data_IF_688340318936
#
_entry.id   IF_688340318936
#
_cell.length_a   1.000
_cell.length_b   1.000
_cell.length_c   1.000
_cell.angle_alpha   90.00
_cell.angle_beta   90.00
_cell.angle_gamma   90.00
#
_symmetry.space_group_name_H-M   'P 1'
#
loop_
_entity.id
_entity.type
_entity.pdbx_description
1 polymer ?
#
# COMPACT_ATOMS: atom_id res chain seq x y z
N UNK A 1 -33.31 -40.77 -31.86
CA UNK A 1 -32.25 -41.00 -31.17
C UNK A 1 -31.25 -41.05 -32.43
N UNK A 2 -30.61 -39.86 -32.74
CA UNK A 2 -29.34 -39.87 -34.19
C UNK A 2 -28.27 -40.46 -33.23
N UNK A 3 -27.33 -40.97 -33.49
CA UNK A 3 -26.21 -41.34 -33.19
C UNK A 3 -25.08 -40.42 -34.15
N UNK A 4 -24.32 -39.72 -34.12
CA UNK A 4 -23.72 -38.98 -35.12
C UNK A 4 -22.34 -39.69 -34.99
N UNK A 5 -21.86 -39.93 -35.83
CA UNK A 5 -19.98 -40.73 -35.67
C UNK A 5 -19.26 -39.88 -36.65
N UNK A 6 -17.93 -38.84 -36.18
CA UNK A 6 -17.35 -37.98 -37.21
C UNK A 6 -16.05 -38.33 -36.93
N UNK A 7 -15.46 -38.20 -37.71
CA UNK A 7 -15.39 -37.92 -39.48
C UNK A 7 -15.56 -39.43 -39.79
N UNK A 8 -16.56 -39.06 -41.00
CA UNK A 8 -16.31 -40.70 -41.72
C UNK A 8 -16.25 -40.51 -43.32
N UNK A 9 -15.46 -41.17 -44.11
CA UNK A 9 -15.54 -40.78 -45.39
C UNK A 9 -17.32 -41.17 -46.09
N UNK A 10 -17.43 -40.23 -46.80
CA UNK A 10 -18.50 -40.46 -47.80
C UNK A 10 -19.70 -40.08 -47.11
N UNK A 11 -19.63 -39.15 -45.87
CA UNK A 11 -20.79 -39.03 -45.06
C UNK A 11 -20.95 -37.12 -45.40
N UNK A 12 -21.89 -36.48 -45.39
CA UNK A 12 -22.17 -35.24 -45.46
C UNK A 12 -22.29 -34.71 -44.19
N UNK A 13 -21.68 -33.73 -43.85
CA UNK A 13 -21.56 -33.33 -42.37
C UNK A 13 -22.53 -31.47 -42.36
N UNK A 14 -23.69 -31.59 -41.84
CA UNK A 14 -24.45 -30.45 -41.41
C UNK A 14 -23.32 -29.43 -40.35
N UNK A 15 -23.27 -28.08 -40.76
CA UNK A 15 -22.53 -27.36 -39.76
C UNK A 15 -22.90 -27.55 -38.26
N UNK A 16 -24.36 -28.26 -37.68
CA UNK A 16 -24.27 -28.47 -36.81
C UNK A 16 -23.53 -29.78 -35.78
N UNK A 17 -23.61 -30.46 -37.27
CA UNK A 17 -22.66 -32.01 -36.70
C UNK A 17 -21.44 -31.04 -36.58
N UNK A 18 -20.63 -30.49 -37.23
CA UNK A 18 -19.17 -29.94 -36.90
C UNK A 18 -19.23 -29.16 -35.42
N UNK A 19 -20.47 -28.68 -35.22
CA UNK A 19 -20.64 -28.09 -34.09
C UNK A 19 -20.62 -28.68 -32.68
N UNK A 20 -21.51 -29.53 -33.15
CA UNK A 20 -21.62 -31.10 -32.16
C UNK A 20 -20.32 -31.62 -31.84
N UNK A 21 -19.31 -31.69 -32.78
CA UNK A 21 -18.07 -32.12 -32.24
C UNK A 21 -17.13 -31.61 -31.29
N UNK A 22 -17.22 -29.99 -31.86
CA UNK A 22 -16.52 -29.29 -31.40
C UNK A 22 -16.78 -28.57 -29.93
N UNK A 23 -17.73 -28.77 -29.48
CA UNK A 23 -18.89 -28.75 -28.03
C UNK A 23 -17.94 -29.67 -26.62
N UNK A 24 -16.84 -30.58 -27.05
CA UNK A 24 -16.29 -30.77 -25.96
C UNK A 24 -15.68 -29.57 -25.73
N UNK A 25 -15.44 -28.54 -26.44
CA UNK A 25 -14.55 -27.26 -25.81
C UNK A 25 -15.88 -26.44 -24.70
N UNK A 26 -14.91 -25.33 -23.69
CA UNK A 26 -15.90 -24.68 -23.19
C UNK A 26 -15.40 -23.47 -23.75
N UNK A 27 -17.01 -22.86 -23.31
CA UNK A 27 -17.08 -21.61 -23.83
C UNK A 27 -16.14 -20.71 -22.69
N UNK A 28 -15.43 -19.37 -23.72
CA UNK A 28 -14.57 -18.62 -23.62
C UNK A 28 -13.78 -17.82 -24.52
N UNK A 29 -12.77 -16.96 -24.10
CA UNK A 29 -11.54 -16.47 -24.74
C UNK A 29 -10.25 -17.24 -25.43
N UNK A 30 -9.79 -17.54 -27.11
CA UNK A 30 -8.86 -18.58 -27.07
C UNK A 30 -7.51 -18.19 -26.06
N UNK A 31 -7.16 -16.79 -25.63
CA UNK A 31 -6.69 -16.18 -24.79
C UNK A 31 -6.74 -14.97 -24.38
N UNK A 32 -6.16 -14.73 -22.78
CA UNK A 32 -6.72 -13.99 -22.10
C UNK A 32 -5.42 -12.60 -22.79
N UNK A 33 -4.38 -12.69 -22.92
CA UNK A 33 -2.83 -11.90 -23.49
C UNK A 33 -3.70 -10.94 -24.75
N UNK A 34 -4.44 -11.59 -25.45
CA UNK A 34 -4.71 -10.70 -26.54
C UNK A 34 -6.14 -10.82 -27.16
N UNK A 35 -6.67 -11.81 -26.98
CA UNK A 35 -8.07 -12.61 -27.96
C UNK A 35 -9.51 -11.35 -26.86
N UNK A 36 -9.93 -10.05 -27.64
CA UNK A 36 -10.83 -9.63 -27.30
C UNK A 36 -10.56 -8.65 -25.62
N UNK A 37 -8.69 -8.14 -25.85
CA UNK A 37 -8.69 -7.36 -24.93
C UNK A 37 -9.02 -5.87 -24.68
N UNK A 38 -9.12 -5.45 -23.83
CA UNK A 38 -9.59 -4.30 -23.58
C UNK A 38 -9.13 -3.28 -23.12
N UNK A 39 -8.97 -2.03 -23.55
CA UNK A 39 -8.23 -1.02 -23.66
C UNK A 39 -8.83 0.29 -24.15
N UNK A 40 -8.13 1.54 -23.52
CA UNK A 40 -9.03 2.87 -23.50
C UNK A 40 -8.20 3.41 -24.79
N UNK A 41 -9.00 4.34 -25.77
CA UNK A 41 -8.31 5.14 -26.48
C UNK A 41 -9.25 6.38 -26.79
N UNK A 42 -9.84 6.77 -25.71
CA UNK A 42 -10.13 7.82 -25.83
C UNK A 42 -10.51 7.98 -24.08
N UNK A 43 -11.21 9.46 -24.04
CA UNK A 43 -11.81 10.18 -22.62
C UNK A 43 -13.11 9.10 -21.86
N UNK A 44 -13.63 8.67 -22.97
CA UNK A 44 -14.95 7.84 -23.06
C UNK A 44 -15.19 6.37 -23.95
N UNK A 45 -13.66 6.59 -24.27
CA UNK A 45 -14.04 5.70 -25.42
C UNK A 45 -13.09 4.45 -24.90
N UNK A 46 -13.48 3.12 -25.26
CA UNK A 46 -12.84 1.53 -25.31
C UNK A 46 -12.69 0.63 -26.89
N UNK A 47 -11.58 0.17 -26.62
CA UNK A 47 -11.66 -0.30 -27.70
C UNK A 47 -11.22 -2.04 -27.43
N UNK A 48 -11.63 -2.83 -28.33
CA UNK A 48 -11.55 -3.94 -28.03
C UNK A 48 -11.35 -4.40 -28.92
N UNK A 49 -9.97 -5.24 -28.45
CA UNK A 49 -9.22 -5.71 -29.49
C UNK A 49 -9.72 -6.69 -30.34
N UNK A 50 -9.40 -7.39 -31.51
CA UNK A 50 -8.94 -8.53 -32.23
C UNK A 50 -9.26 -9.94 -31.41
N UNK A 51 -10.01 -11.01 -31.71
CA UNK A 51 -9.80 -11.79 -31.22
C UNK A 51 -10.86 -13.32 -31.28
N UNK A 52 -10.37 -14.25 -30.62
CA UNK A 52 -11.43 -15.74 -30.97
C UNK A 52 -11.97 -15.75 -29.46
N UNK A 53 -13.37 -16.78 -29.72
CA UNK A 53 -13.97 -17.19 -28.99
C UNK A 53 -14.50 -18.40 -29.23
N UNK A 54 -15.22 -19.38 -28.29
CA UNK A 54 -15.63 -20.30 -28.34
C UNK A 54 -17.05 -20.04 -27.57
N UNK A 55 -18.39 -20.37 -28.01
CA UNK A 55 -18.95 -20.24 -27.46
C UNK A 55 -20.50 -21.57 -27.53
N UNK A 56 -20.26 -21.92 -26.15
CA UNK A 56 -21.99 -22.96 -25.99
C UNK A 56 -22.77 -22.51 -25.44
N UNK A 57 -23.58 -22.78 -26.40
CA UNK A 57 -25.10 -21.97 -26.21
C UNK A 57 -26.33 -22.80 -25.90
N UNK A 58 -26.07 -24.01 -26.15
CA UNK A 58 -26.66 -25.09 -25.92
C UNK A 58 -26.14 -26.50 -25.43
N UNK A 59 -26.49 -27.55 -25.51
CA UNK A 59 -26.08 -29.00 -24.94
C UNK A 59 -24.94 -29.80 -25.64
N UNK A 60 -25.78 -29.38 -26.79
CA UNK A 60 -24.53 -29.96 -28.14
C UNK A 60 -24.34 -28.68 -29.09
N UNK A 61 -24.36 -27.99 -29.00
CA UNK A 61 -24.51 -26.42 -30.32
C UNK A 61 -23.41 -25.79 -29.61
N UNK A 62 -22.80 -24.89 -30.67
CA UNK A 62 -21.25 -24.38 -29.89
C UNK A 62 -21.09 -23.57 -31.21
N UNK A 63 -20.44 -22.18 -31.48
CA UNK A 63 -20.36 -21.20 -32.28
C UNK A 63 -18.54 -20.67 -32.47
N UNK A 64 -17.80 -20.78 -33.21
CA UNK A 64 -16.90 -20.30 -33.37
C UNK A 64 -16.74 -18.98 -33.27
N UNK A 65 -16.40 -17.63 -32.46
CA UNK A 65 -16.37 -16.54 -32.71
C UNK A 65 -15.43 -15.93 -33.57
N UNK A 66 -14.75 -15.10 -34.46
CA UNK A 66 -13.70 -14.27 -34.79
C UNK A 66 -14.11 -12.82 -35.13
N UNK A 67 -13.46 -12.22 -34.23
CA UNK A 67 -13.73 -10.64 -34.75
C UNK A 67 -12.13 -10.01 -35.51
N UNK A 68 -11.83 -9.35 -36.75
CA UNK A 68 -10.99 -9.67 -37.07
C UNK A 68 -9.84 -8.04 -37.01
N UNK A 69 -10.98 -6.90 -36.50
CA UNK A 69 -11.31 -5.72 -36.27
C UNK A 69 -11.39 -5.51 -34.94
N UNK A 70 -10.96 -4.35 -34.38
CA UNK A 70 -10.79 -3.48 -33.67
C UNK A 70 -12.25 -3.00 -33.16
N UNK A 71 -13.29 -3.18 -32.03
CA UNK A 71 -14.41 -2.42 -32.13
C UNK A 71 -14.17 -1.13 -30.78
N UNK A 72 -15.01 -0.52 -31.50
CA UNK A 72 -14.71 0.89 -30.09
C UNK A 72 -16.28 1.12 -29.72
N UNK A 73 -16.08 1.24 -28.52
CA UNK A 73 -17.41 1.33 -27.79
C UNK A 73 -17.46 2.64 -26.84
N UNK A 74 -18.39 3.55 -26.73
CA UNK A 74 -18.35 4.87 -25.79
C UNK A 74 -18.90 4.52 -24.52
N UNK A 75 -17.79 4.49 -23.52
CA UNK A 75 -18.74 4.37 -21.95
C UNK A 75 -19.45 6.06 -21.84
N UNK A 76 -21.20 5.44 -21.44
CA UNK A 76 -22.32 7.20 -21.30
C UNK A 76 -21.50 7.53 -20.50
N UNK A 77 -22.23 9.10 -20.08
CA UNK A 77 -21.83 9.81 -18.84
C UNK A 77 -22.11 9.27 -17.78
N UNK A 78 -21.62 9.98 -16.93
CA UNK A 78 -21.26 9.34 -15.39
C UNK A 78 -22.84 9.85 -15.04
N UNK A 79 -23.30 9.37 -13.76
CA UNK A 79 -24.28 10.03 -13.04
C UNK A 79 -23.63 10.72 -11.81
N UNK A 80 -24.08 12.46 -11.48
CA UNK A 80 -23.53 13.30 -10.89
C UNK A 80 -23.38 12.98 -9.03
N UNK A 81 -24.24 11.61 -8.65
CA UNK A 81 -24.00 11.74 -7.33
C UNK A 81 -23.97 9.83 -6.98
N UNK A 82 -24.49 8.89 -8.12
CA UNK A 82 -24.33 7.83 -8.13
C UNK A 82 -22.87 7.15 -8.34
N UNK A 83 -22.41 6.32 -8.42
CA UNK A 83 -21.41 5.40 -9.14
C UNK A 83 -22.27 3.71 -10.05
N UNK A 84 -21.75 3.90 -10.75
CA UNK A 84 -22.10 2.91 -11.95
C UNK A 84 -21.00 1.88 -12.46
N UNK A 85 -21.36 0.59 -12.11
CA UNK A 85 -20.87 -0.23 -12.90
C UNK A 85 -21.42 -0.72 -14.50
N UNK A 86 -20.48 -0.71 -15.52
CA UNK A 86 -20.87 -0.80 -16.78
C UNK A 86 -20.12 -2.44 -17.55
N UNK A 87 -20.48 -3.03 -18.04
CA UNK A 87 -20.01 -4.58 -18.86
C UNK A 87 -19.92 -4.42 -20.17
N UNK A 88 -18.63 -5.11 -20.52
CA UNK A 88 -18.53 -5.49 -21.60
C UNK A 88 -18.75 -7.05 -22.37
N UNK A 89 -19.45 -7.18 -23.28
CA UNK A 89 -19.48 -8.46 -23.49
C UNK A 89 -19.66 -8.72 -24.82
N UNK A 90 -19.28 -10.24 -25.52
CA UNK A 90 -19.39 -11.17 -25.96
C UNK A 90 -20.99 -11.33 -26.82
N UNK A 91 -21.92 -11.33 -27.21
CA UNK A 91 -22.98 -11.65 -27.11
C UNK A 91 -23.42 -12.76 -28.06
N UNK A 92 -24.00 -13.74 -28.50
CA UNK A 92 -24.35 -14.54 -29.84
C UNK A 92 -25.86 -14.20 -29.57
N UNK A 93 -26.38 -13.98 -30.24
CA UNK A 93 -27.91 -13.73 -30.31
C UNK A 93 -28.59 -15.35 -31.70
N UNK A 94 -28.75 -16.13 -30.99
CA UNK A 94 -29.35 -17.57 -31.36
C UNK A 94 -30.33 -17.31 -32.26
N UNK A 95 -31.41 -16.21 -32.22
CA UNK A 95 -32.15 -16.06 -33.36
C UNK A 95 -32.72 -15.67 -34.44
N UNK A 96 -31.18 -14.54 -34.46
CA UNK A 96 -30.36 -13.91 -35.96
C UNK A 96 -29.29 -14.50 -35.82
N UNK A 97 -28.83 -15.23 -35.26
CA UNK A 97 -27.16 -16.27 -36.07
C UNK A 97 -26.40 -15.27 -35.98
N UNK A 98 -26.42 -13.86 -35.01
CA UNK A 98 -25.69 -12.97 -34.92
C UNK A 98 -24.48 -12.47 -33.67
N UNK A 99 -23.68 -12.62 -34.05
CA UNK A 99 -22.29 -11.95 -32.65
C UNK A 99 -21.56 -10.13 -33.00
N UNK A 100 -22.11 -10.25 -32.21
CA UNK A 100 -21.59 -8.38 -31.61
C UNK A 100 -21.07 -8.45 -30.13
N UNK A 101 -20.06 -7.26 -30.07
CA UNK A 101 -19.74 -6.96 -29.01
C UNK A 101 -20.46 -5.51 -28.68
N UNK A 102 -20.88 -5.25 -27.06
CA UNK A 102 -21.59 -4.64 -26.69
C UNK A 102 -21.56 -4.38 -25.25
N UNK A 103 -21.79 -3.19 -24.98
CA UNK A 103 -21.66 -2.23 -23.53
C UNK A 103 -23.06 -2.30 -23.02
N UNK A 104 -23.34 -3.49 -22.01
CA UNK A 104 -24.51 -3.20 -20.99
C UNK A 104 -24.30 -1.90 -19.76
N UNK A 105 -24.85 -0.68 -19.91
CA UNK A 105 -25.08 -0.03 -18.96
C UNK A 105 -25.37 -0.24 -17.97
N UNK A 106 -24.80 -0.27 -16.63
CA UNK A 106 -25.18 -0.33 -15.69
C UNK A 106 -25.74 0.45 -14.58
N UNK A 107 -26.65 0.14 -13.90
CA UNK A 107 -27.66 1.41 -13.20
C UNK A 107 -26.78 1.62 -11.79
N UNK A 108 -26.85 3.42 -11.58
CA UNK A 108 -26.42 4.05 -10.73
C UNK A 108 -26.59 3.43 -9.30
N UNK A 109 -25.69 3.20 -8.66
CA UNK A 109 -26.19 2.80 -7.08
C UNK A 109 -25.59 3.55 -6.30
N UNK A 110 -25.52 3.63 -4.78
CA UNK A 110 -24.77 3.44 -3.74
C UNK A 110 -23.67 2.08 -3.43
N UNK A 111 -24.15 1.30 -3.72
CA UNK A 111 -23.10 -0.19 -3.97
C UNK A 111 -23.54 -0.64 -5.21
N UNK A 112 -22.99 -0.04 -6.33
CA UNK A 112 -23.27 -0.43 -7.84
C UNK A 112 -23.00 -1.79 -8.11
N UNK A 113 -23.57 -2.31 -9.06
CA UNK A 113 -23.34 -3.82 -9.40
C UNK A 113 -23.27 -3.90 -10.91
N UNK A 114 -22.32 -4.84 -11.47
CA UNK A 114 -22.56 -4.70 -13.09
C UNK A 114 -23.61 -5.54 -13.54
N UNK A 115 -24.22 -5.70 -14.93
CA UNK A 115 -25.41 -5.87 -15.37
C UNK A 115 -25.31 -7.50 -15.47
N UNK A 116 -26.15 -8.24 -15.07
CA UNK A 116 -25.92 -9.59 -15.06
C UNK A 116 -25.81 -10.37 -16.51
N UNK A 117 -25.09 -10.86 -17.23
CA UNK A 117 -24.67 -12.27 -18.24
C UNK A 117 -25.73 -12.97 -18.16
N UNK A 118 -26.34 -12.60 -19.71
CA UNK A 118 -27.81 -13.41 -20.04
C UNK A 118 -26.76 -14.60 -21.13
N UNK A 119 -27.25 -15.96 -20.59
CA UNK A 119 -26.84 -17.48 -20.60
C UNK A 119 -28.30 -18.02 -20.71
N UNK A 120 -29.00 -17.88 -21.99
CA UNK A 120 -30.35 -18.36 -22.25
C UNK A 120 -30.03 -18.66 -23.68
N UNK A 121 -31.11 -19.63 -24.12
CA UNK A 121 -31.53 -20.25 -25.16
C UNK A 121 -31.59 -19.10 -26.61
N UNK A 122 -31.69 -17.84 -26.27
CA UNK A 122 -32.12 -16.62 -26.99
C UNK A 122 -30.34 -15.80 -27.12
N UNK A 123 -29.85 -15.85 -26.18
CA UNK A 123 -28.80 -15.12 -26.28
C UNK A 123 -27.79 -15.87 -25.24
N UNK A 124 -26.76 -15.62 -25.65
CA UNK A 124 -25.31 -16.08 -25.01
C UNK A 124 -24.17 -14.94 -24.94
N UNK A 125 -24.14 -14.42 -23.66
CA UNK A 125 -23.14 -13.82 -23.51
C UNK A 125 -21.67 -14.23 -22.43
N UNK A 126 -20.65 -13.77 -23.30
CA UNK A 126 -19.11 -13.61 -22.74
C UNK A 126 -18.81 -12.47 -22.14
N UNK A 127 -19.11 -12.30 -20.06
CA UNK A 127 -17.97 -10.96 -19.84
C UNK A 127 -16.83 -10.33 -20.22
N UNK A 128 -16.36 -9.95 -20.87
CA UNK A 128 -15.17 -9.35 -20.98
C UNK A 128 -14.60 -8.66 -20.27
N UNK A 129 -14.72 -7.82 -19.72
CA UNK A 129 -14.50 -6.25 -18.93
C UNK A 129 -15.43 -5.88 -18.24
N UNK A 130 -15.14 -5.41 -16.54
CA UNK A 130 -15.99 -4.73 -16.05
C UNK A 130 -15.74 -3.24 -16.20
N UNK A 131 -16.49 -2.16 -15.88
CA UNK A 131 -15.83 -0.47 -16.16
C UNK A 131 -16.79 -0.12 -14.96
N UNK A 132 -15.88 0.52 -13.91
CA UNK A 132 -16.02 1.46 -12.96
C UNK A 132 -16.52 2.91 -13.53
N UNK A 133 -17.52 3.87 -12.88
CA UNK A 133 -18.12 4.81 -13.77
C UNK A 133 -18.38 5.49 -12.38
N UNK A 134 -17.32 5.96 -11.71
CA UNK A 134 -17.74 7.27 -10.97
C UNK A 134 -18.90 7.87 -10.75
N UNK A 135 -18.77 8.61 -9.55
CA UNK A 135 -20.20 9.46 -9.53
C UNK A 135 -19.43 11.12 -10.57
N UNK A 136 -19.98 11.63 -11.32
CA UNK A 136 -18.82 12.96 -11.70
C UNK A 136 -17.67 12.94 -12.99
N UNK A 137 -17.44 11.49 -12.97
CA UNK A 137 -16.35 11.48 -13.91
C UNK A 137 -16.64 11.57 -15.25
N UNK A 138 -15.58 12.92 -15.61
CA UNK A 138 -15.54 13.12 -17.02
C UNK A 138 -14.93 11.91 -18.14
N UNK A 139 -13.93 11.09 -18.04
CA UNK A 139 -13.38 10.30 -18.17
C UNK A 139 -13.05 8.43 -17.42
N UNK A 140 -12.74 7.94 -18.13
CA UNK A 140 -12.40 6.53 -18.10
C UNK A 140 -10.86 6.07 -17.71
N UNK A 141 -10.74 5.47 -16.67
CA UNK A 141 -9.03 5.07 -16.44
C UNK A 141 -8.77 3.61 -16.93
N UNK A 142 -7.61 3.10 -17.19
CA UNK A 142 -7.11 2.35 -17.08
C UNK A 142 -7.99 1.22 -15.57
N UNK A 143 -7.69 2.38 -14.46
CA UNK A 143 -7.55 1.70 -13.21
C UNK A 143 -9.48 1.35 -13.29
N UNK A 144 -10.14 2.10 -13.87
CA UNK A 144 -11.44 1.74 -13.54
C UNK A 144 -11.56 0.40 -14.83
N UNK A 145 -11.09 -0.40 -14.97
CA UNK A 145 -11.27 -1.43 -16.02
C UNK A 145 -10.90 -2.99 -15.44
N UNK A 146 -11.56 -3.77 -14.84
CA UNK A 146 -11.40 -5.03 -14.41
C UNK A 146 -11.58 -5.88 -15.59
N UNK A 147 -10.82 -7.06 -16.22
CA UNK A 147 -10.60 -7.50 -16.84
C UNK A 147 -11.46 -8.91 -15.96
N UNK A 148 -12.50 -9.19 -17.00
CA UNK A 148 -13.26 -10.62 -16.75
C UNK A 148 -12.83 -11.86 -17.43
N UNK A 149 -12.22 -11.76 -18.70
CA UNK A 149 -12.26 -13.09 -19.48
C UNK A 149 -11.32 -13.90 -18.91
N UNK A 150 -10.85 -14.33 -17.66
CA UNK A 150 -10.17 -15.16 -16.82
C UNK A 150 -11.24 -15.78 -15.69
N UNK A 151 -12.34 -14.87 -15.98
CA UNK A 151 -13.33 -15.45 -14.95
C UNK A 151 -14.38 -16.71 -15.69
N UNK A 152 -14.00 -17.61 -14.97
CA UNK A 152 -14.95 -18.79 -15.79
C UNK A 152 -16.47 -19.03 -15.38
N UNK A 153 -16.77 -18.06 -14.24
CA UNK A 153 -18.61 -17.48 -13.99
C UNK A 153 -18.97 -16.85 -15.07
N UNK A 154 -18.44 -15.80 -15.78
CA UNK A 154 -19.03 -15.31 -16.89
C UNK A 154 -18.35 -14.85 -18.22
N UNK A 155 -17.15 -15.27 -18.61
CA UNK A 155 -16.51 -15.85 -19.28
C UNK A 155 -15.49 -16.84 -19.31
N UNK A 156 -13.95 -17.31 -18.88
CA UNK A 156 -13.53 -18.10 -19.19
C UNK A 156 -12.21 -18.14 -20.28
N UNK A 157 -11.04 -18.59 -20.35
CA UNK A 157 -10.65 -19.28 -21.14
C UNK A 157 -10.96 -20.61 -21.93
N UNK A 158 -11.02 -20.75 -23.13
CA UNK A 158 -11.71 -21.96 -23.71
C UNK A 158 -10.28 -22.92 -23.75
N UNK A 159 -11.16 -24.09 -23.18
CA UNK A 159 -10.43 -25.24 -23.48
C UNK A 159 -10.86 -26.32 -24.32
N UNK A 160 -10.08 -27.01 -24.83
CA UNK A 160 -9.81 -28.25 -25.60
C UNK A 160 -10.31 -29.68 -25.14
N UNK A 161 -11.30 -30.59 -25.06
CA UNK A 161 -11.44 -31.66 -24.88
C UNK A 161 -11.05 -32.12 -23.36
N UNK A 162 -10.87 -31.39 -22.35
CA UNK A 162 -10.68 -31.81 -21.18
C UNK A 162 -11.34 -30.75 -20.04
N UNK A 163 -12.29 -31.50 -19.67
CA UNK A 163 -13.09 -30.83 -18.76
C UNK A 163 -12.47 -31.81 -16.98
N UNK A 164 -11.36 -32.09 -17.00
CA UNK A 164 -11.08 -32.45 -16.02
C UNK A 164 -9.51 -31.66 -15.01
N UNK A 165 -9.41 -30.78 -15.45
CA UNK A 165 -8.57 -29.42 -14.67
C UNK A 165 -9.15 -28.42 -14.53
N UNK A 166 -9.50 -28.43 -13.10
CA UNK A 166 -10.57 -27.50 -12.46
C UNK A 166 -9.50 -25.60 -12.75
N UNK A 167 -9.53 -25.37 -13.68
CA UNK A 167 -8.24 -23.97 -13.92
C UNK A 167 -9.03 -22.96 -12.92
N UNK A 168 -10.39 -22.72 -12.53
CA UNK A 168 -11.24 -22.08 -11.72
C UNK A 168 -10.59 -22.02 -10.53
N UNK A 169 -10.48 -23.26 -9.49
CA UNK A 169 -10.01 -23.71 -8.41
C UNK A 169 -8.45 -23.54 -8.53
N UNK A 170 -7.54 -23.38 -9.38
CA UNK A 170 -6.31 -23.11 -9.62
C UNK A 170 -5.82 -21.92 -9.64
N UNK A 171 -7.23 -21.04 -10.30
CA UNK A 171 -7.24 -19.53 -10.31
C UNK A 171 -7.56 -18.65 -8.59
N UNK A 172 -8.61 -19.66 -8.15
CA UNK A 172 -8.65 -19.36 -6.86
C UNK A 172 -7.77 -19.40 -6.15
N UNK A 173 -7.17 -20.60 -6.14
CA UNK A 173 -5.68 -20.84 -5.15
C UNK A 173 -4.34 -19.81 -5.58
N UNK A 174 -4.03 -19.29 -6.46
CA UNK A 174 -3.38 -18.33 -7.16
C UNK A 174 -4.00 -16.90 -6.15
N UNK A 175 -5.13 -16.70 -6.49
CA UNK A 175 -5.78 -15.71 -5.79
C UNK A 175 -5.71 -15.98 -4.23
N UNK A 176 -5.83 -16.83 -3.75
CA UNK A 176 -5.73 -16.87 -1.67
C UNK A 176 -4.39 -16.21 -1.56
N UNK A 177 -3.42 -16.94 -1.94
CA UNK A 177 -1.73 -17.21 -2.35
C UNK A 177 -1.57 -16.04 -2.19
N UNK A 178 -2.01 -15.14 -3.24
CA UNK A 178 -1.73 -13.53 -3.04
C UNK A 178 -2.55 -12.72 -2.28
N UNK A 179 -3.41 -13.18 -2.06
CA UNK A 179 -4.47 -12.12 -0.89
C UNK A 179 -3.46 -12.36 0.38
N UNK A 180 -3.23 -13.68 0.63
CA UNK A 180 -2.64 -14.25 1.91
C UNK A 180 -0.84 -12.99 1.67
N UNK A 181 0.28 -13.10 0.64
CA UNK A 181 1.03 -12.52 0.76
C UNK A 181 0.97 -11.30 0.83
N UNK A 182 -0.44 -10.41 0.31
CA UNK A 182 -0.25 -9.01 0.52
C UNK A 182 -0.46 -8.54 1.94
N UNK A 183 -1.61 -10.02 2.91
CA UNK A 183 -1.55 -10.00 4.12
C UNK A 183 -0.25 -9.69 4.52
N UNK A 184 0.65 -10.46 4.59
CA UNK A 184 1.72 -10.78 4.93
C UNK A 184 2.65 -9.25 4.38
N UNK A 185 2.53 -8.52 3.69
CA UNK A 185 3.16 -7.89 3.12
C UNK A 185 2.59 -6.77 3.85
N UNK A 186 1.37 -6.48 4.36
CA UNK A 186 0.72 -5.32 5.13
C UNK A 186 1.38 -6.01 6.91
N UNK A 187 1.40 -7.29 6.94
CA UNK A 187 1.76 -7.29 8.57
C UNK A 187 3.34 -7.31 8.41
N UNK A 188 3.95 -6.57 7.58
CA UNK A 188 5.64 -5.65 7.68
C UNK A 188 5.30 -5.01 9.03
N UNK A 189 4.30 -4.27 9.03
CA UNK A 189 4.04 -3.57 10.40
C UNK A 189 3.97 -4.49 11.78
N UNK A 190 3.91 -5.53 11.57
CA UNK A 190 3.64 -6.29 12.82
C UNK A 190 5.22 -6.92 13.27
N UNK A 191 6.49 -6.26 12.56
CA UNK A 191 7.74 -6.25 13.02
C UNK A 191 7.93 -5.10 13.61
N UNK A 192 7.11 -3.64 13.91
CA UNK A 192 7.19 -2.61 14.48
C UNK A 192 5.73 -2.71 15.10
N UNK A 193 5.35 -2.57 15.98
CA UNK A 193 4.13 -2.33 16.91
C UNK A 193 3.62 -1.31 17.14
N UNK A 194 3.16 -0.66 18.01
CA UNK A 194 2.38 0.63 18.10
C UNK A 194 3.87 1.01 19.32
N UNK A 195 4.67 1.72 19.41
CA UNK A 195 5.35 1.95 20.69
C UNK A 195 7.07 1.72 20.10
N UNK A 196 7.25 1.15 18.74
CA UNK A 196 8.36 0.69 18.51
C UNK A 196 9.28 2.14 18.32
N UNK A 197 10.89 1.38 18.53
CA UNK A 197 11.28 2.55 17.93
C UNK A 197 12.42 2.11 16.06
N UNK A 198 11.91 3.24 15.53
CA UNK A 198 13.29 2.76 14.05
C UNK A 198 14.18 3.93 13.86
N UNK A 199 14.91 3.15 13.86
CA UNK A 199 16.12 4.15 13.54
C UNK A 199 17.26 4.11 12.48
N UNK A 200 17.50 5.70 11.80
CA UNK A 200 18.01 5.33 10.22
C UNK A 200 19.02 6.44 10.19
N UNK A 201 19.84 6.62 9.07
CA UNK A 201 20.53 8.16 8.89
C UNK A 201 20.02 8.52 8.05
N UNK A 202 18.55 7.72 6.94
CA UNK A 202 17.40 8.41 6.06
C UNK A 202 16.62 9.31 6.55
N UNK A 203 16.50 10.43 6.21
CA UNK A 203 14.87 10.92 6.64
C UNK A 203 14.11 11.01 6.07
N UNK A 204 14.00 9.92 5.26
CA UNK A 204 12.15 9.66 4.97
C UNK A 204 11.88 8.79 6.07
N UNK A 205 10.79 8.80 6.07
CA UNK A 205 9.83 8.24 7.39
C UNK A 205 9.39 7.12 7.03
N UNK A 206 9.60 6.30 8.52
CA UNK A 206 9.25 4.32 8.18
C UNK A 206 7.79 4.16 7.52
N UNK A 207 7.22 5.14 7.78
CA UNK A 207 6.05 5.11 6.95
C UNK A 207 5.73 4.92 5.49
N UNK A 208 6.58 5.73 4.54
CA UNK A 208 6.77 4.90 3.04
C UNK A 208 7.64 3.49 3.20
N UNK A 209 8.07 3.08 4.05
CA UNK A 209 8.77 1.79 3.98
C UNK A 209 7.74 0.82 4.73
N UNK A 210 7.38 0.78 5.85
CA UNK A 210 6.29 -0.07 6.82
C UNK A 210 4.47 0.33 6.73
N UNK A 211 4.43 1.06 6.30
CA UNK A 211 2.91 2.15 7.01
C UNK A 211 2.66 2.61 8.04
N UNK A 212 1.20 2.73 8.42
CA UNK A 212 1.35 3.18 9.68
C UNK A 212 1.47 4.84 9.75
N UNK A 213 1.85 5.07 11.54
CA UNK A 213 2.09 6.85 11.60
C UNK A 213 2.99 6.66 12.46
N UNK A 214 4.23 7.68 12.05
CA UNK A 214 5.21 7.66 12.81
C UNK A 214 5.86 9.23 12.77
N UNK A 215 5.93 9.47 14.46
CA UNK A 215 6.70 10.47 15.05
C UNK A 215 7.76 10.54 15.13
N UNK A 216 8.96 11.83 14.70
CA UNK A 216 10.29 11.50 14.88
C UNK A 216 10.02 11.97 16.51
N UNK A 217 11.38 11.74 16.84
CA UNK A 217 11.53 11.81 18.14
C UNK A 217 12.73 11.99 18.66
N UNK A 218 13.08 12.29 19.82
CA UNK A 218 14.11 12.88 20.55
C UNK A 218 15.37 13.67 19.83
N UNK A 219 14.94 14.40 19.28
CA UNK A 219 16.18 15.31 18.34
C UNK A 219 17.22 15.37 19.63
N UNK A 220 18.28 15.61 19.15
CA UNK A 220 19.18 16.50 19.65
C UNK A 220 19.59 15.27 21.54
N UNK A 221 19.01 14.16 21.40
CA UNK A 221 19.13 13.30 22.39
C UNK A 221 19.68 12.07 22.22
N UNK A 222 20.28 11.20 23.50
CA UNK A 222 20.47 10.07 23.15
C UNK A 222 19.76 8.79 24.02
N UNK A 223 19.43 7.62 22.83
CA UNK A 223 18.04 6.85 23.62
C UNK A 223 18.34 6.38 25.22
N UNK A 224 18.21 6.28 26.16
CA UNK A 224 18.35 5.12 27.12
C UNK A 224 17.17 4.51 27.65
N UNK A 225 17.42 2.97 28.38
CA UNK A 225 16.94 2.56 28.88
C UNK A 225 15.57 3.07 29.96
N UNK A 226 14.61 2.64 29.83
CA UNK A 226 13.26 3.27 31.14
C UNK A 226 13.72 2.62 32.34
N UNK A 227 13.36 3.07 33.68
CA UNK A 227 13.89 2.74 34.67
C UNK A 227 12.29 3.46 35.43
N UNK A 228 12.55 2.90 37.03
CA UNK A 228 11.35 3.91 37.85
C UNK A 228 11.42 5.20 38.00
N UNK A 229 12.42 5.35 37.89
CA UNK A 229 12.92 7.17 38.05
C UNK A 229 12.68 7.57 36.86
N UNK A 230 12.45 7.01 35.69
CA UNK A 230 12.68 7.69 34.02
C UNK A 230 11.71 7.14 33.48
N UNK A 231 10.31 7.01 33.06
CA UNK A 231 9.18 6.67 32.55
C UNK A 231 9.67 6.57 30.88
N UNK A 232 9.52 5.32 30.19
CA UNK A 232 9.12 5.23 28.75
C UNK A 232 8.77 6.68 27.83
N UNK A 233 9.23 7.32 27.23
CA UNK A 233 8.62 8.85 26.71
C UNK A 233 9.27 9.95 27.33
N UNK A 234 9.88 10.10 28.64
CA UNK A 234 10.19 11.18 29.44
C UNK A 234 11.43 11.68 28.77
N UNK A 235 11.90 12.66 28.86
CA UNK A 235 12.86 13.62 28.45
C UNK A 235 13.96 14.01 29.55
N UNK A 236 14.83 13.87 29.67
CA UNK A 236 15.96 14.83 30.68
C UNK A 236 16.92 15.55 29.75
N UNK A 237 17.46 16.66 30.64
CA UNK A 237 17.74 17.86 29.98
C UNK A 237 19.74 17.43 30.00
N UNK A 238 20.51 17.81 29.02
CA UNK A 238 21.68 17.56 29.22
C UNK A 238 22.37 18.44 30.03
N UNK A 239 23.52 18.03 30.59
CA UNK A 239 24.11 18.37 31.41
C UNK A 239 25.84 17.85 32.30
N UNK A 240 26.49 18.01 32.65
CA UNK A 240 27.03 17.77 33.84
C UNK A 240 26.84 17.86 35.25
N UNK A 241 27.03 16.57 36.42
CA UNK A 241 27.12 17.33 37.68
C UNK A 241 28.22 18.84 38.02
N UNK A 242 27.43 19.47 38.56
CA UNK A 242 28.01 20.96 39.27
C UNK A 242 29.14 20.17 40.43
N UNK A 243 30.47 20.77 40.11
CA UNK A 243 31.72 20.96 40.97
C UNK A 243 31.89 21.69 41.55
N UNK A 244 31.60 21.93 43.36
CA UNK A 244 31.24 23.24 44.04
C UNK A 244 32.53 22.67 45.14
N UNK A 245 32.89 23.49 45.86
CA UNK A 245 34.12 23.52 46.98
C UNK A 245 34.41 24.84 47.61
N UNK A 246 34.67 24.44 48.67
CA UNK A 246 35.59 26.00 49.38
C UNK A 246 36.88 25.51 50.07
N UNK A 247 37.36 26.37 50.40
CA UNK A 247 39.17 26.40 51.68
C UNK A 247 38.42 27.65 51.96
N UNK A 248 39.43 27.96 52.97
CA UNK A 248 39.96 29.03 53.49
C UNK A 248 41.20 29.34 53.54
N UNK A 249 41.57 30.44 53.27
CA UNK A 249 43.15 30.97 52.91
C UNK A 249 43.38 32.30 53.69
N UNK A 250 45.11 32.26 54.60
CA UNK A 250 44.91 33.98 55.15
C UNK A 250 45.85 34.39 53.24
N UNK A 251 45.52 35.77 53.29
CA UNK A 251 45.69 36.55 52.08
C UNK A 251 45.80 37.96 52.62
N UNK A 252 47.29 38.36 52.21
CA UNK A 252 47.45 39.49 52.63
C UNK A 252 46.27 40.51 52.29
N UNK A 253 46.01 41.60 53.26
CA UNK A 253 44.69 42.62 52.95
C UNK A 253 44.62 43.39 51.48
N UNK A 254 43.82 43.04 50.74
CA UNK A 254 43.73 43.80 49.83
C UNK A 254 44.09 42.86 48.31
N UNK A 255 44.80 42.15 48.45
CA UNK A 255 45.40 41.00 47.70
C UNK A 255 44.79 40.19 46.89
N UNK A 256 43.17 39.73 46.98
CA UNK A 256 42.85 38.69 46.66
C UNK A 256 42.28 38.89 45.24
N UNK A 257 42.92 38.00 44.04
CA UNK A 257 42.15 38.16 43.08
C UNK A 257 41.57 36.73 43.08
N UNK A 258 40.40 36.62 42.69
CA UNK A 258 39.61 35.37 41.61
C UNK A 258 38.77 35.66 40.46
N UNK A 259 38.55 34.55 39.69
CA UNK A 259 38.17 34.60 38.26
C UNK A 259 37.47 33.14 38.28
N UNK A 260 36.37 33.17 37.14
CA UNK A 260 36.02 31.87 36.39
C UNK A 260 34.98 31.44 37.87
N UNK A 261 35.76 29.83 37.67
CA UNK A 261 34.71 29.50 38.76
C UNK A 261 34.72 29.39 40.81
N UNK A 262 35.90 30.11 40.51
CA UNK A 262 36.07 30.76 41.88
C UNK A 262 35.16 31.97 42.35
N UNK A 263 35.09 32.53 43.78
CA UNK A 263 34.35 33.87 44.38
C UNK A 263 35.15 33.84 45.99
N UNK A 264 35.38 34.92 45.62
CA UNK A 264 35.97 35.31 47.46
C UNK A 264 34.46 35.67 48.28
N UNK A 265 34.12 35.36 49.35
CA UNK A 265 33.65 35.72 50.13
C UNK A 265 34.06 36.49 50.92
N UNK A 266 32.84 37.00 52.48
CA UNK A 266 33.55 37.72 53.12
C UNK A 266 34.93 37.16 53.74
N UNK A 267 35.71 38.62 54.66
CA UNK A 267 36.53 38.26 55.52
C UNK A 267 35.45 37.49 56.53
N UNK A 268 35.97 36.08 56.79
CA UNK A 268 35.74 35.65 58.04
C UNK A 268 36.84 35.83 59.21
N UNK A 269 38.02 36.46 59.45
CA UNK A 269 38.51 36.78 60.41
C UNK A 269 39.67 37.59 60.23
N UNK A 270 40.43 38.36 60.53
CA UNK A 270 41.37 39.46 60.24
C UNK A 270 42.48 38.85 61.51
N UNK A 271 43.26 38.39 61.24
CA UNK A 271 44.59 38.98 61.80
C UNK A 271 45.64 39.50 61.41
N UNK A 272 46.34 40.23 62.84
CA UNK A 272 47.13 41.55 62.48
C UNK A 272 47.87 42.10 63.06
N UNK A 273 49.72 41.86 63.56
CA UNK A 273 50.32 42.41 64.35
C UNK A 273 50.90 43.86 63.73
N UNK A 274 51.53 44.78 64.74
CA UNK A 274 51.74 46.25 63.62
C UNK A 274 52.11 45.89 62.45
N UNK A 275 51.83 46.58 61.69
CA UNK A 275 52.16 46.47 60.10
C UNK A 275 52.18 45.34 59.24
N UNK A 276 51.27 44.27 59.65
CA UNK A 276 51.22 43.19 58.84
C UNK A 276 49.61 43.00 58.94
N UNK A 277 48.93 43.29 58.24
CA UNK A 277 47.34 42.48 58.21
C UNK A 277 46.80 42.00 57.16
N UNK A 278 46.50 40.64 57.39
CA UNK A 278 46.24 39.65 57.12
C UNK A 278 44.54 39.51 56.99
N UNK A 279 43.90 39.07 55.46
CA UNK A 279 42.99 39.15 55.97
C UNK A 279 42.33 37.50 55.44
N UNK A 280 41.80 36.52 56.41
CA UNK A 280 41.41 35.00 56.15
C UNK A 280 40.00 35.33 55.29
N UNK A 281 39.88 34.59 53.84
CA UNK A 281 39.02 34.63 53.26
C UNK A 281 38.20 33.09 53.08
N UNK A 282 36.95 32.92 52.77
CA UNK A 282 36.49 31.87 52.70
C UNK A 282 36.33 31.54 50.80
N UNK A 283 37.21 30.73 50.26
CA UNK A 283 36.99 30.95 48.65
C UNK A 283 35.81 29.80 48.69
N UNK A 284 35.28 29.89 47.05
CA UNK A 284 34.22 28.89 46.74
C UNK A 284 34.58 28.51 45.59
N UNK A 285 34.57 27.07 44.75
CA UNK A 285 34.83 26.99 43.67
C UNK A 285 33.09 26.60 43.61
N UNK A 286 33.01 27.12 42.20
CA UNK A 286 31.46 26.81 41.53
C UNK A 286 31.87 26.33 39.78
N UNK A 287 31.49 25.69 39.33
CA UNK A 287 32.29 25.13 37.91
C UNK A 287 31.32 25.74 37.11
N UNK A 288 29.83 26.17 37.23
CA UNK A 288 28.66 26.56 36.48
C UNK A 288 29.13 28.14 36.54
N UNK A 289 29.93 28.89 37.16
CA UNK A 289 30.41 30.24 36.80
C UNK A 289 31.43 30.50 35.65
N UNK A 290 31.90 29.30 35.54
CA UNK A 290 33.16 29.16 34.31
C UNK A 290 32.18 28.67 32.94
N UNK A 291 31.74 27.82 33.19
CA UNK A 291 30.95 27.10 31.76
C UNK A 291 29.58 26.69 32.46
N UNK A 292 28.34 27.12 32.09
CA UNK A 292 27.28 26.75 32.21
C UNK A 292 26.36 25.42 31.73
N UNK A 293 27.47 24.48 31.06
CA UNK A 293 27.15 22.97 31.09
C UNK A 293 27.40 22.21 32.66
N UNK A 294 28.34 22.82 33.49
CA UNK A 294 28.08 22.60 34.66
C UNK A 294 27.23 22.85 35.61
N UNK A 295 26.22 21.75 36.14
CA UNK A 295 24.72 22.04 37.10
C UNK A 295 23.90 21.95 36.32
N UNK A 296 23.79 22.08 34.42
CA UNK A 296 22.85 21.59 34.41
C UNK A 296 22.00 20.63 34.29
N UNK A 297 22.51 19.57 34.34
CA UNK A 297 22.04 18.08 35.03
C UNK A 297 23.14 17.24 35.82
N UNK A 298 21.97 16.56 35.80
CA UNK A 298 22.83 15.73 37.02
C UNK A 298 23.89 14.27 36.50
N UNK A 299 23.47 14.22 35.06
CA UNK A 299 24.08 13.44 34.24
C UNK A 299 25.07 13.84 33.20
N UNK A 300 25.76 12.99 32.84
CA UNK A 300 27.16 13.43 31.65
C UNK A 300 26.11 13.06 30.34
N UNK A 301 26.40 14.20 29.52
CA UNK A 301 26.22 13.84 28.07
C UNK A 301 27.28 13.13 27.59
N UNK A 302 27.35 12.06 27.08
CA UNK A 302 28.09 10.95 25.87
C UNK A 302 28.47 12.25 24.51
N UNK A 303 29.94 12.06 23.67
CA UNK A 303 29.63 11.65 22.24
C UNK A 303 28.73 11.10 21.84
N UNK A 304 27.90 11.78 20.63
CA UNK A 304 26.87 10.82 20.23
C UNK A 304 27.19 11.57 18.67
N UNK A 305 26.08 10.01 17.75
CA UNK A 305 26.66 10.09 16.14
C UNK A 305 24.87 9.82 16.34
N UNK A 306 24.59 11.27 15.13
CA UNK A 306 23.42 11.77 15.13
C UNK A 306 22.11 10.59 14.05
N UNK A 307 21.16 10.56 13.89
CA UNK A 307 20.45 9.43 13.37
C UNK A 307 19.13 9.85 13.57
N UNK A 308 18.06 9.47 12.42
CA UNK A 308 16.59 9.90 12.71
C UNK A 308 16.10 8.84 13.17
N UNK A 309 15.27 9.27 14.45
CA UNK A 309 14.93 8.47 15.60
C UNK A 309 13.16 8.31 15.56
N UNK A 310 12.77 7.56 14.98
CA UNK A 310 11.07 7.62 15.18
C UNK A 310 10.11 6.44 15.91
N UNK A 311 9.22 7.04 16.19
CA UNK A 311 8.31 6.18 17.46
C UNK A 311 6.86 6.03 16.30
N UNK A 312 6.49 4.27 15.99
CA UNK A 312 5.52 4.18 15.63
C UNK A 312 4.31 4.41 16.93
N UNK A 313 3.11 5.32 16.21
CA UNK A 313 2.27 6.06 17.07
C UNK A 313 0.84 5.51 16.45
N UNK A 314 0.58 5.10 15.35
CA UNK A 314 -0.67 4.28 14.87
C UNK A 314 0.15 2.75 13.79
#
# INVERSE_FOLDING_TARGET
MSIITYPLNGVVYSAEDVATYLCTRTSGVYSKETNFAVSITGTRQITVAPGLAWINYDDFKGVSVCSREENVLTVPEADNTLNRVDRVVLQFDTSENITAIKLKTGTPAVAAQPPDILQNHNQYELGLCTISVPAGSTAVTVADIYDTRADETVCGVMRDGVTGIPTGTLVQQFRAVIDALKGEAADKLGYYPVGSIYQSTDPTSPAALFGGTWEQIASDRVLMGASSSHAAGSTVKAGLPNITGSFVADVKKGEHKVSGAFTAGNVIASTGEYNSFSDVYKFSLDASKSNAIYGRSATVQPAAYYVHIWRRVA
#
